data_IF_500702832622
#
_entry.id   IF_500702832622
#
_cell.length_a   1.000
_cell.length_b   1.000
_cell.length_c   1.000
_cell.angle_alpha   90.00
_cell.angle_beta   90.00
_cell.angle_gamma   90.00
#
_symmetry.space_group_name_H-M   'P 1'
#
loop_
_entity.id
_entity.type
_entity.pdbx_description
1 polymer ?
#
# COMPACT_ATOMS: atom_id res chain seq x y z
N UNK A 1 -74.11 -3.33 -5.84
CA UNK A 1 -73.61 -4.78 -5.75
C UNK A 1 -72.68 -4.32 -7.44
N UNK A 2 -71.59 -3.23 -7.79
CA UNK A 2 -70.20 -3.21 -7.05
C UNK A 2 -69.29 -3.68 -7.75
N UNK A 3 -68.99 -3.03 -8.53
CA UNK A 3 -67.24 -1.93 -8.63
C UNK A 3 -66.16 -3.02 -8.48
N UNK A 4 -66.04 -4.43 -8.61
CA UNK A 4 -65.02 -4.98 -8.58
C UNK A 4 -64.35 -5.97 -9.73
N UNK A 5 -64.36 -5.72 -11.01
CA UNK A 5 -63.31 -6.19 -11.44
C UNK A 5 -62.30 -5.48 -12.78
N UNK A 6 -61.76 -4.00 -12.43
CA UNK A 6 -60.50 -3.36 -12.97
C UNK A 6 -59.44 -2.84 -12.14
N UNK A 7 -58.59 -3.76 -11.24
CA UNK A 7 -57.74 -3.06 -10.60
C UNK A 7 -56.87 -3.72 -10.45
N UNK A 8 -56.23 -4.85 -11.58
CA UNK A 8 -54.93 -5.62 -11.61
C UNK A 8 -53.96 -5.34 -12.41
N UNK A 9 -54.18 -4.34 -13.35
CA UNK A 9 -53.13 -4.02 -14.19
C UNK A 9 -52.10 -2.83 -13.71
N UNK A 10 -52.02 -2.22 -13.15
CA UNK A 10 -51.78 -0.92 -12.85
C UNK A 10 -50.63 -0.73 -11.54
N UNK A 11 -49.86 -1.95 -11.10
CA UNK A 11 -48.62 -2.14 -10.47
C UNK A 11 -47.71 -2.78 -10.79
N UNK A 12 -47.03 -2.52 -11.95
CA UNK A 12 -45.77 -2.91 -12.75
C UNK A 12 -45.08 -1.93 -13.26
N UNK A 13 -44.91 -1.09 -13.45
CA UNK A 13 -43.65 -0.23 -13.68
C UNK A 13 -42.96 1.11 -12.81
N UNK A 14 -42.66 0.85 -11.41
CA UNK A 14 -41.74 1.20 -10.67
C UNK A 14 -40.27 0.64 -10.96
N UNK A 15 -39.75 1.41 -12.07
CA UNK A 15 -38.53 0.83 -12.82
C UNK A 15 -38.17 1.40 -11.36
N UNK A 16 -37.46 0.49 -10.37
CA UNK A 16 -36.64 1.35 -9.53
C UNK A 16 -35.74 1.19 -10.54
N UNK A 17 -35.10 3.25 -10.83
CA UNK A 17 -34.07 3.64 -10.79
C UNK A 17 -32.87 3.56 -9.95
N UNK A 18 -31.98 2.42 -9.96
CA UNK A 18 -30.94 2.08 -9.24
C UNK A 18 -29.85 3.36 -9.67
N UNK A 19 -30.25 4.33 -9.08
CA UNK A 19 -28.87 5.35 -9.13
C UNK A 19 -27.80 4.03 -8.51
N UNK A 20 -26.91 3.98 -9.41
CA UNK A 20 -25.17 2.99 -8.94
C UNK A 20 -24.71 4.35 -8.47
N UNK A 21 -24.59 4.70 -7.04
CA UNK A 21 -23.72 5.70 -6.84
C UNK A 21 -22.16 4.54 -6.70
N UNK A 22 -21.91 4.99 -7.88
CA UNK A 22 -20.70 4.50 -7.74
C UNK A 22 -19.69 5.24 -7.12
N UNK A 23 -19.75 4.22 -5.71
CA UNK A 23 -18.10 4.98 -4.66
C UNK A 23 -16.86 4.71 -5.50
N UNK A 24 -16.78 6.43 -5.95
CA UNK A 24 -15.69 6.30 -6.25
C UNK A 24 -14.65 5.93 -5.08
N UNK A 25 -13.52 5.02 -5.23
CA UNK A 25 -12.62 4.66 -4.19
C UNK A 25 -11.99 5.82 -3.39
N UNK A 26 -12.50 6.39 -1.99
CA UNK A 26 -11.49 7.15 -1.28
C UNK A 26 -10.39 6.96 -1.41
N UNK A 27 -9.38 7.27 -1.78
CA UNK A 27 -7.84 6.75 -2.29
C UNK A 27 -7.75 7.83 -0.18
N UNK A 28 -7.72 6.45 0.40
CA UNK A 28 -7.12 6.92 2.20
C UNK A 28 -5.88 7.18 2.01
N UNK A 29 -5.64 8.60 2.03
CA UNK A 29 -4.40 9.29 2.21
C UNK A 29 -3.65 8.54 3.17
N UNK A 30 -2.53 7.86 3.33
CA UNK A 30 -1.68 7.20 4.38
C UNK A 30 -1.21 8.78 5.63
N UNK A 31 -1.92 8.68 6.47
CA UNK A 31 -1.81 10.45 7.25
C UNK A 31 -0.77 9.62 8.51
N UNK A 32 0.48 9.82 8.31
CA UNK A 32 1.45 9.30 9.46
C UNK A 32 2.47 10.47 9.81
N UNK A 33 1.79 11.13 11.20
CA UNK A 33 2.14 12.15 11.66
C UNK A 33 3.19 11.67 13.29
N UNK A 34 4.48 12.34 13.35
CA UNK A 34 5.50 12.26 13.81
C UNK A 34 5.76 13.41 14.51
N UNK A 35 6.36 12.76 15.67
CA UNK A 35 6.57 14.58 16.37
C UNK A 35 7.46 14.27 17.63
N UNK A 36 8.30 14.93 17.31
CA UNK A 36 9.78 15.23 17.89
C UNK A 36 10.44 16.35 18.66
N UNK A 37 11.00 16.66 19.64
CA UNK A 37 11.69 17.16 20.25
C UNK A 37 13.13 17.52 20.76
N UNK A 38 13.78 18.58 20.11
CA UNK A 38 15.30 18.54 20.09
C UNK A 38 15.92 17.65 18.73
N UNK A 39 17.37 17.51 18.75
CA UNK A 39 17.53 16.12 18.05
C UNK A 39 17.49 15.06 19.25
N UNK A 40 17.70 13.58 18.99
CA UNK A 40 17.88 12.36 19.57
C UNK A 40 18.98 12.63 20.36
N UNK A 41 18.43 12.36 21.41
CA UNK A 41 19.68 12.46 22.61
C UNK A 41 20.26 13.50 23.37
N UNK A 42 20.09 14.56 22.79
CA UNK A 42 20.32 16.12 23.19
C UNK A 42 19.55 16.80 23.31
N UNK A 43 18.27 16.50 24.13
CA UNK A 43 17.24 17.55 24.54
C UNK A 43 17.68 18.49 25.23
N UNK A 44 17.37 19.64 25.27
CA UNK A 44 17.49 20.77 26.37
C UNK A 44 16.80 20.94 26.96
N UNK A 45 17.07 20.67 28.58
CA UNK A 45 16.46 21.20 29.56
C UNK A 45 15.52 22.21 29.69
N UNK A 46 15.99 23.12 29.48
CA UNK A 46 15.44 24.17 29.20
C UNK A 46 14.47 24.36 27.94
N UNK A 47 13.91 23.30 27.59
CA UNK A 47 12.65 23.43 26.17
C UNK A 47 12.58 24.40 25.56
N UNK A 48 14.04 24.81 25.15
CA UNK A 48 14.19 26.16 24.05
C UNK A 48 14.61 25.65 22.44
N UNK A 49 14.08 24.08 22.82
CA UNK A 49 14.15 23.55 21.21
C UNK A 49 12.67 23.16 21.13
N UNK A 50 11.90 23.47 19.49
CA UNK A 50 10.65 23.22 19.03
C UNK A 50 10.49 22.30 18.95
N UNK A 51 9.00 21.90 19.95
CA UNK A 51 8.87 20.60 19.31
C UNK A 51 7.94 21.03 17.83
N UNK A 52 8.44 19.91 16.83
CA UNK A 52 8.04 19.68 15.67
C UNK A 52 7.14 18.27 15.20
N UNK A 53 6.43 18.66 14.33
CA UNK A 53 5.61 17.92 14.48
C UNK A 53 5.21 17.30 12.40
N UNK A 54 5.53 16.63 12.18
CA UNK A 54 6.04 16.25 10.62
C UNK A 54 4.18 15.33 10.04
N UNK A 55 3.67 15.31 9.49
CA UNK A 55 2.74 14.93 8.93
C UNK A 55 2.90 14.77 7.05
N UNK A 56 2.57 13.38 7.08
CA UNK A 56 3.08 12.91 5.52
C UNK A 56 1.52 12.75 4.91
N UNK A 57 1.12 13.14 3.64
CA UNK A 57 0.60 12.74 3.06
C UNK A 57 0.33 12.28 1.45
N UNK A 58 0.79 10.86 1.26
CA UNK A 58 0.95 10.47 -0.39
C UNK A 58 0.51 9.91 -1.18
N UNK A 59 0.20 10.82 -2.15
CA UNK A 59 -0.39 10.36 -3.35
C UNK A 59 0.34 9.79 -4.88
N UNK A 60 -0.19 9.08 -5.84
CA UNK A 60 0.66 8.72 -6.67
C UNK A 60 0.91 9.73 -7.31
N UNK A 61 0.87 11.01 -7.62
CA UNK A 61 1.03 12.15 -8.31
C UNK A 61 2.08 13.53 -7.42
N UNK A 62 1.84 13.18 -6.32
CA UNK A 62 3.26 13.63 -5.10
C UNK A 62 3.16 13.00 -3.67
N UNK A 63 3.98 13.82 -3.16
CA UNK A 63 4.23 13.45 -1.59
C UNK A 63 3.87 14.48 -0.60
N UNK A 64 3.11 14.91 -0.30
CA UNK A 64 2.57 16.18 0.74
C UNK A 64 3.48 16.17 1.87
N UNK A 65 4.27 16.72 2.45
CA UNK A 65 4.78 17.15 3.92
C UNK A 65 4.16 18.02 4.75
N UNK A 66 3.35 17.86 5.36
CA UNK A 66 2.44 19.13 6.90
C UNK A 66 3.36 19.07 7.73
N UNK A 67 4.03 19.71 7.90
CA UNK A 67 4.88 20.69 8.93
C UNK A 67 4.41 21.18 10.10
N UNK A 68 4.52 21.46 11.24
CA UNK A 68 3.87 21.98 11.97
C UNK A 68 4.99 22.34 13.47
N UNK A 69 5.69 23.21 14.35
CA UNK A 69 6.45 23.03 15.21
C UNK A 69 5.91 24.61 16.06
N UNK A 70 6.17 24.72 17.18
CA UNK A 70 5.98 25.21 18.29
C UNK A 70 7.09 25.19 19.51
N UNK A 71 6.96 26.41 20.23
CA UNK A 71 8.17 26.57 21.43
C UNK A 71 7.46 26.79 22.88
N UNK A 72 7.64 25.76 23.73
CA UNK A 72 6.88 25.78 24.78
C UNK A 72 7.31 26.87 25.59
N UNK A 73 8.77 27.29 25.59
CA UNK A 73 9.09 28.07 26.57
C UNK A 73 8.86 29.37 25.95
N UNK A 74 8.11 30.20 27.19
CA UNK A 74 7.66 31.34 27.46
C UNK A 74 8.09 32.66 26.89
N UNK A 75 9.34 32.52 26.74
CA UNK A 75 10.58 33.25 26.67
C UNK A 75 10.82 33.35 24.71
N UNK A 76 10.85 32.04 24.56
CA UNK A 76 11.21 31.64 23.20
C UNK A 76 10.29 31.70 22.55
N UNK A 77 8.78 31.69 22.23
CA UNK A 77 8.09 31.46 21.80
C UNK A 77 7.52 32.41 20.98
N UNK A 78 8.22 33.49 21.43
CA UNK A 78 7.86 34.73 20.47
C UNK A 78 8.60 35.19 19.16
N UNK A 79 9.71 34.40 18.89
CA UNK A 79 11.05 33.73 18.03
C UNK A 79 10.32 33.02 16.40
N UNK A 80 10.58 33.74 15.50
CA UNK A 80 10.18 33.10 14.16
C UNK A 80 11.12 31.57 14.16
N UNK A 81 10.00 30.78 13.72
CA UNK A 81 11.11 29.23 13.43
C UNK A 81 11.13 29.38 11.59
N UNK A 82 12.57 28.91 11.53
CA UNK A 82 12.80 28.43 10.18
C UNK A 82 13.25 26.63 10.18
N UNK A 83 12.18 26.90 8.78
CA UNK A 83 12.23 25.25 8.54
C UNK A 83 12.82 25.20 7.16
N UNK A 84 13.77 23.79 7.12
CA UNK A 84 14.41 23.40 6.29
C UNK A 84 14.04 21.49 5.58
N UNK A 85 14.21 21.73 4.32
CA UNK A 85 13.56 20.53 4.03
C UNK A 85 14.22 19.94 3.36
N UNK A 86 14.40 18.72 3.12
CA UNK A 86 15.94 18.08 2.69
C UNK A 86 14.96 16.76 1.89
N UNK A 87 15.40 16.31 0.89
CA UNK A 87 14.59 15.26 0.37
C UNK A 87 16.23 14.11 -0.13
N UNK A 88 16.61 12.72 -0.36
CA UNK A 88 17.62 12.42 -0.14
C UNK A 88 19.19 13.29 -0.22
N UNK A 89 18.98 14.00 1.04
CA UNK A 89 20.03 14.70 1.41
C UNK A 89 19.83 16.20 0.80
N UNK A 90 19.61 16.60 -0.51
CA UNK A 90 19.06 17.86 -1.04
C UNK A 90 18.09 18.45 -0.46
N UNK A 91 18.68 20.22 -0.16
CA UNK A 91 17.42 21.21 0.07
C UNK A 91 16.57 21.13 -1.39
N UNK A 92 15.32 21.13 -0.49
CA UNK A 92 14.33 21.16 -1.72
C UNK A 92 13.74 22.45 -1.05
N UNK A 93 13.41 22.97 0.17
CA UNK A 93 13.08 24.15 0.72
C UNK A 93 13.33 25.28 1.59
N UNK A 94 13.52 26.23 2.07
CA UNK A 94 13.85 26.69 3.26
C UNK A 94 12.76 27.33 3.40
N UNK A 95 11.84 27.97 4.70
CA UNK A 95 11.01 28.98 4.67
C UNK A 95 10.84 29.72 5.96
N UNK A 96 10.93 30.64 6.34
CA UNK A 96 10.53 31.34 7.76
C UNK A 96 9.35 31.74 8.19
N UNK A 97 9.06 30.82 9.41
CA UNK A 97 7.26 31.55 9.73
C UNK A 97 7.42 31.90 11.22
N UNK A 98 6.76 33.24 11.00
CA UNK A 98 6.36 34.05 11.95
C UNK A 98 5.38 33.60 12.83
N UNK A 99 5.60 33.93 14.44
CA UNK A 99 4.72 33.59 15.15
C UNK A 99 3.36 33.69 15.26
N UNK A 100 2.89 34.99 14.50
CA UNK A 100 2.09 36.18 13.90
C UNK A 100 1.19 35.65 13.30
N UNK A 101 1.79 34.39 11.96
CA UNK A 101 0.97 33.36 11.16
C UNK A 101 1.35 31.92 12.10
N UNK A 102 0.49 31.44 12.50
CA UNK A 102 0.38 29.82 13.32
C UNK A 102 -0.07 28.91 12.13
N UNK A 103 0.05 27.85 12.41
CA UNK A 103 -0.56 26.86 11.42
C UNK A 103 0.97 26.07 10.94
N UNK A 104 0.62 24.77 10.20
CA UNK A 104 1.47 24.02 9.54
C UNK A 104 1.60 24.55 7.75
N UNK A 105 2.74 24.35 7.99
CA UNK A 105 3.72 24.59 6.61
C UNK A 105 4.01 23.50 5.25
N UNK A 106 2.85 23.32 4.49
CA UNK A 106 2.80 21.83 3.44
C UNK A 106 4.21 22.41 2.17
N UNK A 107 4.60 21.12 1.93
CA UNK A 107 5.30 20.85 0.79
C UNK A 107 5.12 19.73 -0.04
N UNK A 108 4.59 20.20 -1.52
CA UNK A 108 4.61 19.62 -2.50
C UNK A 108 6.10 18.74 -2.76
N UNK A 109 6.59 17.64 -2.66
CA UNK A 109 7.43 16.73 -3.34
C UNK A 109 6.60 16.18 -4.76
N UNK A 110 7.39 16.28 -5.86
CA UNK A 110 6.92 15.96 -7.06
C UNK A 110 7.80 14.43 -7.27
N UNK A 111 7.48 13.63 -8.04
CA UNK A 111 7.79 12.37 -8.36
C UNK A 111 9.02 13.12 -9.38
N UNK A 112 8.78 14.07 -10.29
CA UNK A 112 10.46 14.84 -10.83
C UNK A 112 11.60 15.13 -10.02
N UNK A 113 11.32 15.58 -8.12
CA UNK A 113 11.98 15.80 -7.29
C UNK A 113 12.70 14.52 -6.69
N UNK A 114 11.77 13.64 -6.20
CA UNK A 114 12.18 12.62 -5.82
C UNK A 114 11.12 11.30 -6.05
N UNK A 115 11.71 10.23 -6.68
CA UNK A 115 10.39 8.65 -6.88
C UNK A 115 10.75 8.07 -5.50
N UNK A 116 8.83 7.83 -5.33
CA UNK A 116 9.04 6.82 -4.12
C UNK A 116 9.88 5.59 -4.16
N UNK A 117 10.44 4.49 -3.26
CA UNK A 117 10.93 5.14 -1.94
C UNK A 117 11.78 6.13 -1.59
N UNK A 118 11.49 6.88 -0.61
CA UNK A 118 12.46 8.26 -0.69
C UNK A 118 12.69 9.01 1.12
N UNK A 119 14.40 9.16 1.24
CA UNK A 119 14.24 9.43 2.52
C UNK A 119 14.04 10.92 2.62
N UNK A 120 13.50 11.66 3.58
CA UNK A 120 13.06 12.97 3.89
C UNK A 120 13.83 13.36 5.30
N UNK A 121 14.28 14.74 5.43
CA UNK A 121 14.40 15.11 6.48
C UNK A 121 14.00 16.60 6.92
N UNK A 122 13.59 17.05 7.57
CA UNK A 122 12.55 18.17 8.37
C UNK A 122 13.17 18.79 9.01
N UNK A 123 14.34 20.09 9.54
CA UNK A 123 14.40 20.74 10.48
C UNK A 123 13.58 21.93 10.75
N UNK A 124 13.62 21.93 12.10
CA UNK A 124 13.23 23.24 12.72
C UNK A 124 13.93 24.37 13.42
N UNK A 125 14.17 25.15 13.30
CA UNK A 125 15.05 26.32 14.20
C UNK A 125 15.00 27.21 14.41
N UNK A 126 14.04 27.54 16.14
CA UNK A 126 13.89 28.75 16.06
C UNK A 126 15.06 29.90 15.78
N UNK A 127 15.22 31.01 15.52
CA UNK A 127 15.70 32.12 15.13
C UNK A 127 15.65 32.80 16.35
N UNK A 128 17.20 33.14 17.33
CA UNK A 128 17.21 33.99 18.24
C UNK A 128 18.88 35.06 17.79
N UNK A 129 18.81 36.40 18.09
CA UNK A 129 19.80 36.90 17.73
C UNK A 129 21.22 36.31 18.25
N UNK A 130 21.01 35.52 19.44
CA UNK A 130 22.48 35.12 20.18
C UNK A 130 22.74 34.00 19.82
N UNK A 131 21.88 32.70 19.35
CA UNK A 131 21.64 31.88 19.31
C UNK A 131 20.68 30.56 18.46
N UNK A 132 20.92 29.62 18.25
CA UNK A 132 19.29 28.81 17.29
C UNK A 132 19.26 27.11 18.01
N UNK A 133 18.46 27.28 18.58
CA UNK A 133 18.05 26.23 19.10
C UNK A 133 16.60 25.12 17.57
N UNK A 134 17.52 23.99 17.17
CA UNK A 134 16.70 22.93 16.22
C UNK A 134 16.50 21.73 16.83
N UNK A 135 14.99 21.63 16.12
CA UNK A 135 14.75 19.76 16.27
C UNK A 135 14.65 19.32 14.97
N UNK A 136 15.02 18.32 14.63
CA UNK A 136 15.29 17.41 13.40
C UNK A 136 14.47 15.71 13.82
N UNK A 137 13.67 15.94 12.54
CA UNK A 137 12.95 14.48 12.21
C UNK A 137 13.26 14.39 10.89
N UNK A 138 13.71 13.14 11.02
CA UNK A 138 14.30 11.74 9.90
C UNK A 138 13.00 11.17 9.57
N UNK A 139 12.66 11.29 8.51
CA UNK A 139 11.30 9.67 7.87
C UNK A 139 11.68 9.73 6.42
N UNK A 140 11.09 8.58 5.90
CA UNK A 140 10.79 7.88 4.79
C UNK A 140 9.35 8.26 4.25
N UNK A 141 9.68 8.71 2.67
CA UNK A 141 8.48 8.55 1.85
C UNK A 141 8.23 6.80 1.32
N UNK A 142 8.04 6.53 2.12
CA UNK A 142 8.25 4.83 1.13
C UNK A 142 6.57 5.12 0.15
N UNK A 143 6.53 4.63 -1.23
CA UNK A 143 5.89 4.29 -2.21
C UNK A 143 4.52 3.85 -1.55
N UNK A 144 3.64 4.67 -1.07
CA UNK A 144 2.17 4.09 -0.34
C UNK A 144 1.86 2.65 -0.77
N UNK A 145 1.89 1.74 0.28
CA UNK A 145 0.83 0.86 0.05
C UNK A 145 -0.46 1.23 0.04
N UNK A 146 -0.66 1.76 -1.10
CA UNK A 146 -2.02 1.67 -2.10
C UNK A 146 -2.20 -0.08 -1.70
N UNK A 147 -3.18 -0.28 -1.09
CA UNK A 147 -3.22 -2.07 -0.82
C UNK A 147 -3.71 -2.21 -1.87
N UNK A 148 -3.36 -2.28 -2.90
CA UNK A 148 -3.80 -2.88 -4.35
C UNK A 148 -4.22 -4.40 -4.05
N UNK A 149 -5.35 -4.27 -4.32
CA UNK A 149 -6.20 -5.36 -3.91
C UNK A 149 -5.86 -6.76 -5.35
N UNK A 150 -5.48 -7.52 -5.26
CA UNK A 150 -5.79 -8.69 -6.56
C UNK A 150 -6.62 -9.47 -6.11
N UNK A 151 -7.31 -9.81 -7.34
CA UNK A 151 -8.25 -11.02 -7.87
C UNK A 151 -7.02 -12.27 -8.13
N UNK A 152 -6.94 -12.95 -7.28
CA UNK A 152 -6.04 -14.34 -7.13
C UNK A 152 -6.91 -15.99 -7.35
N UNK A 153 -6.27 -16.49 -8.81
CA UNK A 153 -6.82 -17.83 -8.77
C UNK A 153 -5.38 -18.73 -8.68
N UNK A 154 -5.72 -19.71 -7.92
CA UNK A 154 -4.83 -20.50 -7.25
C UNK A 154 -5.20 -21.93 -8.46
N UNK A 155 -4.42 -22.97 -9.23
CA UNK A 155 -5.30 -23.81 -9.58
C UNK A 155 -3.93 -25.18 -9.08
N UNK A 156 -4.60 -25.94 -8.97
CA UNK A 156 -3.64 -27.00 -8.61
C UNK A 156 -4.27 -28.35 -9.21
N UNK A 157 -3.32 -29.25 -9.71
CA UNK A 157 -3.67 -30.35 -10.05
C UNK A 157 -3.14 -31.42 -9.67
N UNK A 158 -4.28 -31.90 -9.17
CA UNK A 158 -3.55 -33.13 -7.96
C UNK A 158 -3.91 -34.68 -8.78
N UNK A 159 -2.66 -35.24 -9.00
CA UNK A 159 -2.83 -36.38 -9.60
C UNK A 159 -3.59 -37.93 -8.92
N UNK A 160 -4.56 -37.82 -9.99
CA UNK A 160 -5.75 -38.86 -9.35
C UNK A 160 -5.90 -40.34 -10.16
N UNK A 161 -4.96 -41.09 -9.08
CA UNK A 161 -4.19 -42.65 -9.30
C UNK A 161 -3.43 -43.04 -8.58
N UNK A 162 -3.87 -45.10 -8.45
CA UNK A 162 -2.48 -45.17 -7.94
C UNK A 162 -1.62 -45.26 -8.85
N UNK A 163 -0.38 -44.76 -8.70
CA UNK A 163 1.03 -44.74 -9.60
C UNK A 163 1.22 -46.19 -9.91
N UNK A 164 0.60 -47.38 -10.92
CA UNK A 164 0.99 -48.45 -11.22
C UNK A 164 2.57 -47.56 -12.00
N UNK A 165 3.55 -48.96 -11.59
CA UNK A 165 4.53 -48.10 -11.92
C UNK A 165 4.96 -48.36 -13.35
N UNK A 166 3.91 -48.36 -13.90
CA UNK A 166 4.52 -49.36 -16.10
C UNK A 166 3.35 -48.20 -16.48
N UNK A 167 2.80 -47.90 -15.79
CA UNK A 167 1.64 -47.02 -17.13
C UNK A 167 1.60 -44.97 -16.58
N UNK A 168 2.22 -44.44 -17.56
CA UNK A 168 2.41 -43.31 -17.45
C UNK A 168 1.02 -42.42 -16.79
N UNK A 169 1.22 -41.85 -16.06
CA UNK A 169 -0.50 -41.47 -15.29
C UNK A 169 -0.70 -40.14 -15.81
N UNK A 170 -1.88 -40.71 -16.57
CA UNK A 170 -3.02 -40.18 -17.76
C UNK A 170 -4.21 -39.56 -16.69
N UNK A 171 -4.05 -38.48 -15.53
CA UNK A 171 -5.51 -38.34 -15.00
C UNK A 171 -4.95 -37.09 -13.96
N UNK A 172 -5.17 -36.22 -14.07
CA UNK A 172 -4.94 -35.58 -12.92
C UNK A 172 -6.56 -34.62 -12.68
N UNK A 173 -7.07 -34.54 -11.25
CA UNK A 173 -8.09 -33.90 -11.56
C UNK A 173 -7.91 -32.31 -11.16
N UNK A 174 -7.92 -31.19 -11.78
CA UNK A 174 -7.71 -30.26 -10.82
C UNK A 174 -9.32 -29.23 -10.01
N UNK A 175 -7.98 -28.83 -8.96
CA UNK A 175 -9.11 -27.93 -8.30
C UNK A 175 -8.53 -26.62 -8.70
N UNK A 176 -9.50 -25.63 -8.97
CA UNK A 176 -9.53 -24.00 -8.86
C UNK A 176 -10.00 -23.29 -7.51
N UNK A 177 -8.80 -22.58 -6.57
CA UNK A 177 -9.19 -21.51 -5.57
C UNK A 177 -8.91 -20.23 -5.47
N UNK A 178 -10.05 -19.53 -5.62
CA UNK A 178 -10.27 -18.39 -5.79
C UNK A 178 -9.90 -17.09 -4.66
N UNK A 179 -9.44 -16.33 -4.39
CA UNK A 179 -9.21 -14.77 -3.38
C UNK A 179 -9.81 -13.67 -4.16
N UNK A 180 -9.97 -12.62 -3.75
CA UNK A 180 -10.29 -11.12 -3.78
C UNK A 180 -10.02 -10.21 -2.93
N UNK A 181 -9.54 -9.42 -3.34
CA UNK A 181 -8.28 -8.38 -1.89
C UNK A 181 -7.13 -8.52 -1.42
N UNK A 182 -6.57 -9.17 -2.50
CA UNK A 182 -5.56 -10.20 -2.24
C UNK A 182 -4.74 -8.91 -1.71
N UNK A 183 -4.29 -8.55 -0.63
CA UNK A 183 -2.68 -7.69 -0.82
C UNK A 183 -1.47 -8.00 -1.05
N UNK A 184 -0.68 -7.27 -1.67
CA UNK A 184 1.03 -7.81 -2.12
C UNK A 184 1.38 -6.58 -1.39
N UNK A 185 2.53 -6.66 -0.40
CA UNK A 185 3.44 -6.21 0.15
C UNK A 185 4.41 -5.50 -0.73
N UNK A 186 4.86 -4.57 -0.85
CA UNK A 186 6.52 -4.22 -1.86
C UNK A 186 7.36 -4.41 -0.73
N UNK A 187 8.11 -5.48 -0.84
CA UNK A 187 9.83 -5.73 -0.14
C UNK A 187 10.59 -4.96 -1.23
N UNK A 188 10.97 -4.15 -1.85
CA UNK A 188 12.30 -3.42 -2.26
C UNK A 188 11.75 -3.64 -3.92
N UNK A 189 12.94 -3.20 -4.58
CA UNK A 189 13.09 -2.82 -5.77
C UNK A 189 12.22 -4.46 -7.15
N UNK A 190 11.12 -4.16 -7.46
CA UNK A 190 10.31 -5.18 -7.82
C UNK A 190 10.08 -6.32 -7.36
N UNK A 191 10.02 -6.37 -5.86
CA UNK A 191 10.02 -7.72 -5.08
C UNK A 191 8.41 -7.02 -4.18
N UNK A 192 7.82 -8.39 -4.07
CA UNK A 192 6.88 -8.68 -3.69
C UNK A 192 6.36 -9.72 -3.02
N UNK A 193 6.03 -9.30 -1.36
CA UNK A 193 5.49 -10.54 -0.35
C UNK A 193 3.66 -10.68 -0.45
N UNK A 194 3.38 -11.98 -0.69
CA UNK A 194 1.54 -12.25 -0.52
C UNK A 194 1.31 -13.16 0.69
N UNK A 195 0.43 -13.13 1.04
CA UNK A 195 -0.01 -14.35 2.28
C UNK A 195 -1.69 -13.82 2.29
N UNK A 196 -2.33 -14.94 1.65
CA UNK A 196 -3.92 -15.07 1.50
C UNK A 196 -4.23 -16.46 1.62
N UNK A 197 -5.34 -16.49 1.95
CA UNK A 197 -6.54 -17.61 1.72
C UNK A 197 -7.53 -17.63 0.60
N UNK A 198 -7.30 -18.71 -0.26
CA UNK A 198 -8.29 -18.85 -1.14
C UNK A 198 -9.15 -19.95 -1.03
N UNK A 199 -10.37 -20.09 -1.38
CA UNK A 199 -11.35 -21.02 -1.45
C UNK A 199 -11.91 -21.30 -2.56
N UNK A 200 -12.11 -22.79 -3.09
CA UNK A 200 -13.03 -23.48 -4.28
C UNK A 200 -14.47 -22.49 -4.37
N UNK A 201 -15.35 -22.64 -5.29
CA UNK A 201 -16.31 -21.64 -5.53
C UNK A 201 -17.93 -22.60 -4.72
N UNK A 202 -17.43 -23.61 -4.43
CA UNK A 202 -18.21 -24.19 -3.02
C UNK A 202 -17.84 -24.00 -1.98
N UNK A 203 -16.71 -23.44 -1.48
CA UNK A 203 -16.20 -23.44 -0.49
C UNK A 203 -16.10 -24.62 0.67
N UNK A 204 -16.05 -25.63 0.04
CA UNK A 204 -15.62 -26.88 0.27
C UNK A 204 -14.10 -27.11 0.61
N UNK A 205 -13.44 -26.65 0.14
CA UNK A 205 -12.19 -26.72 0.38
C UNK A 205 -11.10 -24.92 0.76
N UNK A 206 -10.22 -25.15 1.12
CA UNK A 206 -9.27 -23.91 1.39
C UNK A 206 -7.92 -24.04 1.33
N UNK A 207 -7.09 -23.28 0.58
CA UNK A 207 -5.63 -23.02 0.78
C UNK A 207 -4.95 -21.91 1.37
N UNK A 208 -3.90 -21.84 1.91
CA UNK A 208 -3.36 -21.09 2.53
C UNK A 208 -2.46 -20.84 1.17
N UNK A 209 -1.79 -19.43 0.61
CA UNK A 209 -0.84 -19.38 0.22
C UNK A 209 -0.17 -18.39 0.29
N UNK A 210 1.56 -18.70 0.87
CA UNK A 210 2.19 -17.66 1.08
C UNK A 210 3.58 -17.50 -0.17
N UNK A 211 4.17 -16.62 -0.17
CA UNK A 211 5.70 -16.14 -1.37
C UNK A 211 5.77 -15.04 -1.53
N UNK A 212 6.91 -14.96 -2.23
CA UNK A 212 7.62 -13.72 -2.76
C UNK A 212 7.92 -14.03 -4.08
N UNK A 213 7.32 -12.71 -5.10
CA UNK A 213 6.83 -12.29 -6.23
C UNK A 213 8.12 -11.92 -6.89
N UNK A 214 9.25 -11.80 -7.54
CA UNK A 214 10.59 -11.00 -7.81
C UNK A 214 9.97 -10.70 -9.41
N UNK A 215 10.32 -9.63 -9.92
CA UNK A 215 9.72 -9.12 -11.35
C UNK A 215 11.07 -7.96 -11.90
N UNK A 216 11.48 -8.63 -13.03
CA UNK A 216 12.73 -7.98 -13.86
C UNK A 216 12.37 -8.40 -15.88
N UNK A 217 11.74 -7.32 -16.50
CA UNK A 217 11.96 -7.23 -17.49
C UNK A 217 10.89 -7.94 -17.95
N UNK A 218 9.33 -7.84 -17.39
CA UNK A 218 8.16 -8.30 -17.65
C UNK A 218 8.35 -10.12 -17.11
N UNK A 219 9.72 -10.55 -16.95
CA UNK A 219 9.10 -11.71 -16.24
C UNK A 219 8.99 -11.95 -14.63
N UNK A 220 8.21 -12.72 -14.35
CA UNK A 220 7.95 -13.20 -12.97
C UNK A 220 8.63 -14.45 -12.08
N UNK A 221 9.70 -14.23 -11.03
CA UNK A 221 9.87 -15.44 -10.47
C UNK A 221 9.71 -15.40 -9.53
N UNK A 222 8.78 -16.75 -8.65
CA UNK A 222 8.07 -16.56 -7.54
C UNK A 222 8.73 -17.99 -6.39
N UNK A 223 8.58 -17.72 -5.19
CA UNK A 223 8.60 -18.90 -4.22
C UNK A 223 7.33 -19.10 -3.79
N UNK A 224 7.28 -20.04 -3.65
CA UNK A 224 5.55 -19.84 -3.30
C UNK A 224 4.88 -21.44 -2.32
N UNK A 225 4.41 -21.30 -1.74
CA UNK A 225 4.33 -22.58 -0.35
C UNK A 225 2.81 -22.60 -0.42
N UNK A 226 2.26 -23.48 -0.65
CA UNK A 226 0.79 -23.78 -0.43
C UNK A 226 0.64 -24.86 0.39
N UNK A 227 -0.26 -24.47 1.29
CA UNK A 227 -0.88 -25.44 1.95
C UNK A 227 -2.32 -25.86 2.41
N UNK A 228 -2.73 -26.52 2.09
CA UNK A 228 -3.74 -27.52 2.25
C UNK A 228 -4.07 -28.24 3.20
N UNK A 229 -5.08 -29.15 3.61
CA UNK A 229 -5.38 -30.02 4.75
C UNK A 229 -4.42 -31.22 4.48
N UNK A 230 -3.93 -31.60 3.42
CA UNK A 230 -2.84 -32.83 3.00
C UNK A 230 -1.42 -32.81 2.87
N UNK A 231 -0.92 -31.53 2.67
CA UNK A 231 0.13 -31.37 2.26
C UNK A 231 0.89 -29.79 2.16
N UNK A 232 2.28 -29.68 2.81
CA UNK A 232 2.58 -27.71 2.69
C UNK A 232 4.11 -27.83 1.83
N UNK A 233 4.32 -27.70 0.64
CA UNK A 233 6.09 -27.89 0.44
C UNK A 233 6.08 -26.61 -0.36
N UNK A 234 7.32 -25.86 0.13
CA UNK A 234 7.23 -24.49 -0.89
C UNK A 234 7.79 -24.91 -2.22
N UNK A 235 7.51 -24.45 -3.85
CA UNK A 235 7.21 -24.67 -4.98
C UNK A 235 8.05 -22.98 -5.89
N UNK A 236 9.10 -23.57 -6.33
CA UNK A 236 9.51 -22.76 -7.70
C UNK A 236 8.38 -22.20 -8.70
N UNK A 237 8.44 -21.21 -8.93
CA UNK A 237 7.56 -21.07 -10.03
C UNK A 237 8.36 -19.93 -10.41
N UNK A 238 7.86 -19.86 -12.32
CA UNK A 238 8.05 -19.03 -13.17
C UNK A 238 7.16 -18.49 -13.72
N UNK A 239 7.25 -17.24 -14.92
CA UNK A 239 6.20 -16.79 -15.35
C UNK A 239 6.65 -15.65 -15.66
N UNK A 240 5.25 -14.70 -15.99
CA UNK A 240 5.29 -13.29 -16.86
C UNK A 240 4.40 -12.62 -15.83
N UNK A 241 4.63 -11.31 -15.92
CA UNK A 241 4.29 -10.37 -14.97
C UNK A 241 4.27 -8.82 -16.22
N UNK A 242 2.96 -8.10 -15.78
CA UNK A 242 2.68 -6.91 -16.57
C UNK A 242 2.53 -5.91 -15.59
N UNK A 243 3.29 -5.04 -15.90
CA UNK A 243 3.65 -3.44 -15.20
C UNK A 243 2.61 -2.48 -15.96
N UNK A 244 1.84 -1.59 -15.40
CA UNK A 244 1.47 -0.34 -16.11
C UNK A 244 1.82 0.64 -14.81
N UNK A 245 2.48 2.03 -16.03
CA UNK A 245 2.28 3.21 -15.17
C UNK A 245 3.80 2.77 -13.85
N UNK A 246 4.60 2.01 -13.87
CA UNK A 246 5.73 1.22 -13.28
C UNK A 246 5.37 0.49 -11.98
N UNK A 247 3.99 0.41 -12.05
CA UNK A 247 3.39 -0.85 -10.98
C UNK A 247 2.79 -2.16 -11.67
N UNK A 248 3.12 -2.79 -10.85
CA UNK A 248 2.38 -4.03 -10.81
C UNK A 248 0.87 -4.18 -11.39
N UNK A 249 0.89 -4.55 -12.67
CA UNK A 249 -0.72 -4.66 -12.70
C UNK A 249 -1.36 -6.01 -12.73
N UNK A 250 -0.44 -7.26 -13.56
CA UNK A 250 -1.09 -8.37 -12.98
C UNK A 250 0.42 -9.11 -12.77
N UNK A 251 0.09 -10.77 -12.93
CA UNK A 251 1.23 -11.73 -12.93
C UNK A 251 0.69 -13.25 -13.31
N UNK A 252 1.03 -14.17 -13.51
CA UNK A 252 1.05 -15.38 -13.82
C UNK A 252 2.29 -16.53 -14.14
N UNK A 253 2.59 -17.27 -12.81
CA UNK A 253 3.48 -18.02 -12.63
C UNK A 253 2.74 -19.53 -12.27
N UNK A 254 3.76 -20.51 -13.12
CA UNK A 254 4.01 -22.09 -12.93
C UNK A 254 4.81 -22.48 -12.19
N UNK A 255 4.86 -23.69 -11.77
CA UNK A 255 5.92 -24.49 -11.44
C UNK A 255 5.94 -25.22 -12.75
N UNK A 256 6.89 -26.06 -13.07
CA UNK A 256 8.22 -26.67 -14.36
C UNK A 256 6.80 -27.80 -14.52
N UNK A 257 6.59 -28.67 -13.58
CA UNK A 257 5.40 -29.77 -13.70
C UNK A 257 3.97 -28.83 -14.70
N UNK A 258 3.95 -27.84 -14.19
CA UNK A 258 2.22 -27.46 -14.52
C UNK A 258 1.42 -28.03 -13.47
N UNK A 259 1.67 -28.68 -12.70
CA UNK A 259 0.65 -28.75 -11.01
C UNK A 259 0.29 -27.87 -10.63
N UNK A 260 0.75 -26.37 -10.47
CA UNK A 260 0.55 -24.93 -9.58
C UNK A 260 0.58 -24.09 -10.26
N UNK A 261 -0.89 -23.53 -10.70
CA UNK A 261 -0.91 -22.36 -11.28
C UNK A 261 -1.09 -21.17 -10.54
N UNK A 262 -0.57 -20.13 -10.79
CA UNK A 262 -0.52 -18.94 -9.45
C UNK A 262 -1.49 -17.60 -10.72
N UNK A 263 -2.19 -17.42 -10.82
CA UNK A 263 -2.63 -16.03 -11.24
C UNK A 263 -3.24 -14.79 -10.79
N UNK A 264 -2.96 -13.83 -10.48
CA UNK A 264 -3.36 -12.57 -9.58
C UNK A 264 -3.35 -11.10 -10.62
N UNK A 265 -4.52 -10.76 -10.82
CA UNK A 265 -4.78 -9.16 -11.35
C UNK A 265 -4.96 -8.34 -10.28
N UNK A 266 -4.74 -7.17 -10.44
CA UNK A 266 -4.83 -5.93 -9.74
C UNK A 266 -6.58 -5.47 -9.83
N UNK A 267 -7.39 -5.78 -8.93
CA UNK A 267 -8.47 -5.42 -8.95
C UNK A 267 -9.20 -4.12 -9.11
N UNK A 268 -9.85 -3.27 -10.42
CA UNK A 268 -10.12 -2.36 -10.38
C UNK A 268 -11.01 -1.86 -9.89
#
# INVERSE_FOLDING_TARGET
>A
MNLLKNLSKWFSCLCILWVLIVAAPTLHADEVVVTSRGVAGDMDSENRDPVLSVGRNATPENVKLLVDAYIENNEYKNYPIKFEFFVNRNLILAQIRSPELPGPIGIDIPPTTATMPFNYTVSACMIHPNQSFCTVINGAADGTDDKVSYNCTLTLMEATGDVDEDEDAIGGETTDYSAEGVTLENQGVNSYAFSFTAKTEDHAKEATITGTLKVEDQNATSLITVKTSDETDPVEASGTAVTEDDRLSSFKVSDDDETLNLSCKRSE
#
